data_IF_353063099896
#
_entry.id   IF_353063099896
#
_cell.length_a   1.000
_cell.length_b   1.000
_cell.length_c   1.000
_cell.angle_alpha   90.00
_cell.angle_beta   90.00
_cell.angle_gamma   90.00
#
_symmetry.space_group_name_H-M   'P 1'
#
loop_
_entity.id
_entity.type
_entity.pdbx_description
1 polymer ?
#
# COMPACT_ATOMS: atom_id res chain seq x y z
N UNK A 1 8.81 -38.44 -2.06
CA UNK A 1 8.92 -37.20 -3.03
C UNK A 1 7.34 -36.62 -2.53
N UNK A 2 7.82 -35.20 -1.97
CA UNK A 2 8.44 -33.98 -1.70
C UNK A 2 8.83 -33.46 -0.70
N UNK A 3 9.70 -33.36 0.24
CA UNK A 3 10.21 -32.36 1.94
C UNK A 3 10.24 -31.14 1.48
N UNK A 4 11.38 -31.14 0.26
CA UNK A 4 12.26 -30.36 -0.23
C UNK A 4 11.80 -29.27 -0.47
N UNK A 5 10.24 -28.33 -0.59
CA UNK A 5 9.74 -27.32 -0.81
C UNK A 5 9.85 -26.42 0.53
N UNK A 6 9.52 -27.25 1.61
CA UNK A 6 9.18 -26.77 2.87
C UNK A 6 10.38 -25.94 3.82
N UNK A 7 12.20 -27.02 3.19
CA UNK A 7 12.81 -26.45 3.85
C UNK A 7 13.68 -25.05 3.07
N UNK A 8 13.15 -24.48 1.84
CA UNK A 8 13.69 -23.79 0.83
C UNK A 8 12.86 -22.38 1.87
N UNK A 9 11.57 -22.48 1.92
CA UNK A 9 11.07 -21.26 2.79
C UNK A 9 11.57 -21.06 4.15
N UNK A 10 11.62 -21.95 4.87
CA UNK A 10 12.66 -22.40 6.10
C UNK A 10 13.93 -21.23 6.09
N UNK A 11 14.53 -21.54 4.92
CA UNK A 11 16.07 -20.73 5.14
C UNK A 11 15.94 -19.65 4.45
N UNK A 12 14.66 -18.97 3.67
CA UNK A 12 14.84 -18.01 3.61
C UNK A 12 14.75 -17.09 4.39
N UNK A 13 13.43 -17.80 5.40
CA UNK A 13 13.23 -16.95 6.54
C UNK A 13 14.09 -16.20 7.67
N UNK A 14 15.35 -17.36 7.43
CA UNK A 14 16.31 -17.35 8.26
C UNK A 14 17.46 -16.40 7.81
N UNK A 15 17.59 -16.46 6.95
CA UNK A 15 18.31 -15.68 6.07
C UNK A 15 17.91 -14.32 6.24
N UNK A 16 16.73 -13.72 5.62
CA UNK A 16 16.21 -12.58 5.91
C UNK A 16 16.39 -12.26 7.50
N UNK A 17 15.96 -13.11 8.53
CA UNK A 17 16.41 -12.94 9.94
C UNK A 17 18.01 -12.44 10.30
N UNK A 18 18.64 -12.99 9.41
CA UNK A 18 20.47 -12.66 9.58
C UNK A 18 20.79 -11.54 9.27
N UNK A 19 19.89 -11.06 7.88
CA UNK A 19 20.42 -9.53 7.18
C UNK A 19 20.50 -8.36 8.52
N UNK A 20 20.14 -8.21 9.63
CA UNK A 20 19.87 -7.28 10.65
C UNK A 20 20.94 -6.81 11.21
N UNK A 21 22.01 -7.03 11.10
CA UNK A 21 23.10 -6.92 11.74
C UNK A 21 24.04 -6.43 10.71
N UNK A 22 24.37 -5.11 9.98
CA UNK A 22 25.18 -4.69 9.28
C UNK A 22 24.36 -3.17 8.92
N UNK A 23 24.75 -2.05 10.71
CA UNK A 23 24.31 -1.03 10.82
C UNK A 23 25.20 -0.48 9.43
N UNK A 24 24.51 0.06 8.26
CA UNK A 24 25.47 0.75 6.92
C UNK A 24 25.16 2.66 7.25
N UNK A 25 26.28 2.89 7.39
CA UNK A 25 26.85 4.06 7.50
C UNK A 25 26.02 5.33 6.76
N UNK A 26 26.08 6.62 8.12
CA UNK A 26 25.05 7.46 7.78
C UNK A 26 25.88 8.03 6.67
N UNK A 27 25.28 8.27 5.29
CA UNK A 27 25.58 8.98 4.78
C UNK A 27 24.82 8.73 3.59
N UNK A 28 23.75 9.75 2.52
CA UNK A 28 22.71 9.55 1.56
C UNK A 28 21.19 9.48 1.88
N UNK A 29 20.92 10.51 2.57
CA UNK A 29 19.30 10.65 2.92
C UNK A 29 18.59 11.58 1.90
N UNK A 30 17.84 11.50 1.02
CA UNK A 30 16.58 12.24 0.61
C UNK A 30 15.76 11.53 -0.44
N UNK A 31 16.80 10.82 -1.50
CA UNK A 31 16.09 10.44 -2.71
C UNK A 31 15.25 9.43 -2.78
N UNK A 32 15.57 8.07 -2.17
CA UNK A 32 15.39 6.70 -1.85
C UNK A 32 13.55 6.83 -1.17
N UNK A 33 13.30 7.91 -0.53
CA UNK A 33 12.34 7.95 0.28
C UNK A 33 11.57 8.73 -0.35
N UNK A 34 11.65 9.77 -1.01
CA UNK A 34 10.53 10.45 -2.02
C UNK A 34 10.07 9.19 -3.08
N UNK A 35 10.82 8.59 -3.70
CA UNK A 35 10.09 7.38 -4.86
C UNK A 35 9.50 6.14 -3.88
N UNK A 36 10.10 5.55 -2.60
CA UNK A 36 8.85 4.75 -2.12
C UNK A 36 7.53 5.73 -1.78
N UNK A 37 7.80 6.67 -1.56
CA UNK A 37 6.11 7.41 -0.94
C UNK A 37 5.27 7.98 -2.13
N UNK A 38 6.07 7.75 -3.46
CA UNK A 38 5.50 8.22 -4.86
C UNK A 38 4.78 6.61 -4.74
N UNK A 39 5.79 5.66 -5.10
CA UNK A 39 5.59 4.55 -5.75
C UNK A 39 4.10 4.21 -4.89
N UNK A 40 4.09 3.77 -3.67
CA UNK A 40 2.79 3.87 -2.66
C UNK A 40 1.90 4.80 -2.73
N UNK A 41 1.75 5.79 -3.37
CA UNK A 41 0.68 6.98 -3.74
C UNK A 41 0.26 6.09 -5.07
N UNK A 42 1.17 6.36 -6.07
CA UNK A 42 0.24 6.07 -7.10
C UNK A 42 -0.21 4.36 -7.34
N UNK A 43 0.58 3.51 -6.81
CA UNK A 43 -0.12 2.08 -6.97
C UNK A 43 -1.61 1.71 -5.87
N UNK A 44 -1.98 3.04 -4.68
CA UNK A 44 -3.18 3.24 -4.38
C UNK A 44 -3.90 3.81 -5.11
N UNK A 45 -3.83 4.75 -6.11
CA UNK A 45 -4.70 5.23 -6.83
C UNK A 45 -5.09 4.01 -8.10
N UNK A 46 -4.31 3.28 -8.43
CA UNK A 46 -4.61 1.66 -9.25
C UNK A 46 -5.42 1.16 -8.43
N UNK A 47 -5.01 0.71 -6.97
CA UNK A 47 -5.70 -0.18 -6.12
C UNK A 47 -7.61 0.46 -5.92
N UNK A 48 -7.31 1.98 -5.84
CA UNK A 48 -8.93 2.59 -5.51
C UNK A 48 -9.37 2.01 -7.00
N UNK A 49 -9.03 2.87 -7.80
CA UNK A 49 -9.97 2.33 -9.37
C UNK A 49 -10.10 1.29 -9.93
N UNK A 50 -9.50 0.24 -9.06
CA UNK A 50 -9.66 -1.38 -9.60
C UNK A 50 -10.79 -1.89 -8.57
N UNK A 51 -10.90 -1.23 -7.16
CA UNK A 51 -12.45 -1.52 -6.71
C UNK A 51 -13.27 -0.74 -6.95
N UNK A 52 -13.16 0.43 -6.71
CA UNK A 52 -14.75 1.01 -6.72
C UNK A 52 -14.70 1.99 -7.70
N UNK A 53 -13.74 2.43 -9.53
CA UNK A 53 -13.62 3.07 -10.19
C UNK A 53 -15.36 2.39 -10.73
N UNK A 54 -15.40 1.19 -11.11
CA UNK A 54 -16.57 0.42 -11.48
C UNK A 54 -18.28 1.04 -10.74
N UNK A 55 -18.30 1.61 -9.61
CA UNK A 55 -19.31 1.68 -8.55
C UNK A 55 -20.17 3.13 -9.66
N UNK A 56 -19.53 3.78 -9.77
CA UNK A 56 -19.79 5.43 -11.05
C UNK A 56 -20.46 5.24 -11.74
N UNK A 57 -20.50 3.86 -12.17
CA UNK A 57 -21.30 3.49 -13.38
C UNK A 57 -22.28 1.81 -13.47
N UNK A 58 -22.80 1.68 -12.03
CA UNK A 58 -22.87 1.08 -11.24
C UNK A 58 -24.53 0.53 -11.86
N UNK A 59 -24.93 1.58 -12.85
CA UNK A 59 -26.28 1.78 -13.83
C UNK A 59 -25.95 1.41 -14.91
N UNK A 60 -24.76 0.99 -15.58
CA UNK A 60 -24.15 0.37 -16.86
C UNK A 60 -24.63 -0.62 -16.61
N UNK A 61 -25.54 -1.31 -17.38
CA UNK A 61 -25.38 -3.52 -17.05
C UNK A 61 -24.27 -4.13 -17.97
N UNK A 62 -23.25 -3.53 -17.26
CA UNK A 62 -22.57 -3.97 -17.87
C UNK A 62 -21.97 -5.45 -16.95
N UNK A 63 -21.47 -6.84 -17.70
CA UNK A 63 -21.17 -7.94 -17.42
C UNK A 63 -20.18 -7.67 -16.18
N UNK A 64 -20.80 -8.61 -15.15
CA UNK A 64 -19.53 -8.81 -13.55
C UNK A 64 -18.59 -9.41 -14.02
N UNK A 65 -18.40 -10.23 -15.31
CA UNK A 65 -17.14 -10.79 -15.61
C UNK A 65 -16.55 -9.87 -16.36
N UNK A 66 -16.57 -8.84 -16.93
CA UNK A 66 -16.01 -7.66 -17.94
C UNK A 66 -15.40 -6.82 -16.43
N UNK A 67 -16.40 -6.39 -15.63
CA UNK A 67 -15.65 -5.72 -14.70
C UNK A 67 -14.84 -6.51 -13.87
N UNK A 68 -14.48 -7.66 -13.16
CA UNK A 68 -13.32 -8.48 -12.97
C UNK A 68 -12.46 -8.48 -13.36
N UNK A 69 -12.57 -9.21 -15.04
CA UNK A 69 -11.54 -8.70 -15.68
C UNK A 69 -11.22 -7.28 -15.59
N UNK A 70 -11.34 -6.59 -16.13
CA UNK A 70 -10.77 -5.37 -15.79
C UNK A 70 -9.86 -4.72 -14.66
N UNK A 71 -10.39 -4.73 -13.35
CA UNK A 71 -10.11 -4.65 -12.32
C UNK A 71 -8.62 -5.60 -12.12
N UNK A 72 -8.52 -6.70 -12.32
CA UNK A 72 -7.49 -7.90 -12.85
C UNK A 72 -6.64 -7.01 -13.31
N UNK A 73 -6.97 -6.56 -14.51
CA UNK A 73 -6.24 -6.08 -15.06
C UNK A 73 -4.89 -4.65 -14.87
N UNK A 74 -5.72 -3.96 -14.19
CA UNK A 74 -5.32 -2.70 -13.07
C UNK A 74 -4.74 -2.84 -11.62
N UNK A 75 -5.67 -3.88 -11.08
CA UNK A 75 -4.40 -4.57 -10.15
C UNK A 75 -2.86 -5.36 -10.59
N UNK A 76 -3.09 -5.78 -11.49
CA UNK A 76 -1.28 -6.50 -12.05
C UNK A 76 -0.36 -4.90 -12.00
N UNK A 77 -1.06 -3.86 -12.34
CA UNK A 77 0.21 -2.66 -13.01
C UNK A 77 0.15 -2.08 -11.16
N UNK A 78 -0.46 -2.18 -10.58
CA UNK A 78 -0.51 -1.39 -8.68
C UNK A 78 0.56 -2.74 -8.65
N UNK A 79 0.63 -3.98 -8.62
CA UNK A 79 1.40 -4.73 -8.29
C UNK A 79 2.80 -4.82 -8.32
N UNK A 80 3.32 -4.54 -9.92
CA UNK A 80 4.25 -3.95 -9.99
C UNK A 80 4.89 -2.95 -9.36
N UNK A 81 4.13 -1.58 -8.82
CA UNK A 81 4.57 -0.68 -8.10
C UNK A 81 4.79 -0.85 -6.95
N UNK A 82 3.89 -1.20 -6.25
CA UNK A 82 3.86 -2.12 -5.05
C UNK A 82 4.78 -2.53 -3.94
N UNK A 83 5.66 -4.06 -5.14
CA UNK A 83 6.45 -4.60 -4.60
C UNK A 83 7.92 -4.39 -4.22
N UNK A 84 8.17 -3.33 -5.68
CA UNK A 84 9.55 -2.62 -5.40
C UNK A 84 9.32 -1.87 -4.33
N UNK A 85 8.39 -0.77 -4.18
CA UNK A 85 8.35 -0.25 -3.48
C UNK A 85 8.24 -0.65 -1.83
N UNK A 86 7.73 -1.70 -1.82
CA UNK A 86 7.57 -2.57 -0.18
C UNK A 86 9.23 -2.79 -0.41
N UNK A 87 9.89 -3.56 -1.18
CA UNK A 87 11.21 -3.93 -0.91
C UNK A 87 12.34 -3.06 -0.79
N UNK A 88 12.50 -1.96 -1.66
CA UNK A 88 13.15 -0.95 -1.47
C UNK A 88 12.73 0.01 -0.07
N UNK A 89 11.83 -0.09 0.41
CA UNK A 89 11.36 0.21 2.12
C UNK A 89 11.32 -0.57 3.12
N UNK A 90 11.50 -1.93 3.15
CA UNK A 90 11.93 -2.60 4.13
C UNK A 90 13.23 -2.53 4.23
N UNK A 91 14.74 -1.62 3.24
CA UNK A 91 15.87 -1.93 4.14
C UNK A 91 15.82 -0.76 5.08
N UNK A 92 14.86 0.00 5.24
CA UNK A 92 14.95 1.66 6.43
C UNK A 92 13.85 1.32 7.26
N UNK A 93 12.62 0.74 6.90
CA UNK A 93 11.45 0.95 7.62
C UNK A 93 11.01 -0.68 7.83
N UNK A 94 10.60 -0.96 9.16
CA UNK A 94 10.09 -2.40 9.68
C UNK A 94 8.78 -2.29 8.69
N UNK A 95 8.21 -3.46 8.25
CA UNK A 95 7.10 -3.99 7.43
C UNK A 95 5.74 -3.78 8.35
N UNK A 96 6.18 -3.55 9.77
CA UNK A 96 4.63 -2.76 10.37
C UNK A 96 4.38 -1.25 10.00
N UNK A 97 5.89 -0.55 10.00
CA UNK A 97 5.92 0.69 9.59
C UNK A 97 5.54 0.95 8.28
N UNK A 98 5.84 -0.15 7.13
CA UNK A 98 5.53 0.11 5.93
C UNK A 98 4.08 0.24 5.78
N UNK A 99 3.32 -0.87 6.67
CA UNK A 99 2.10 -1.51 6.75
C UNK A 99 1.55 0.10 6.98
N UNK A 100 1.53 0.09 7.93
CA UNK A 100 1.10 1.78 8.32
C UNK A 100 0.94 3.02 7.49
N UNK A 101 2.15 3.10 6.90
CA UNK A 101 2.59 4.14 5.59
C UNK A 101 1.55 3.58 4.58
N UNK A 102 1.22 2.60 4.21
CA UNK A 102 0.26 2.42 2.79
C UNK A 102 -1.11 2.18 3.38
N UNK A 103 -1.35 1.91 4.88
CA UNK A 103 -2.86 2.23 4.93
C UNK A 103 -3.39 3.80 4.86
N UNK A 104 -2.36 4.56 5.56
CA UNK A 104 -2.78 5.97 6.02
C UNK A 104 -2.51 6.80 4.25
N UNK A 105 -2.12 6.39 3.20
CA UNK A 105 -1.89 6.35 1.96
C UNK A 105 -3.20 6.00 1.25
N UNK A 106 -3.71 4.57 1.30
CA UNK A 106 -4.43 4.07 1.25
C UNK A 106 -5.74 4.38 0.93
N UNK A 107 -6.48 4.92 2.76
CA UNK A 107 -7.21 5.98 3.16
C UNK A 107 -7.43 7.15 2.76
N UNK A 108 -6.64 8.05 2.43
CA UNK A 108 -6.12 9.47 2.19
C UNK A 108 -6.55 8.88 0.67
N UNK A 109 -6.48 8.38 -0.32
CA UNK A 109 -6.43 8.05 -1.52
C UNK A 109 -7.94 8.07 -1.67
N UNK A 110 -8.24 7.13 -0.75
CA UNK A 110 -9.91 6.73 -1.21
C UNK A 110 -11.01 7.76 -0.59
N UNK A 111 -10.50 8.87 0.24
CA UNK A 111 -11.63 9.52 0.74
C UNK A 111 -11.21 10.61 -0.70
N UNK A 112 -10.27 11.06 -0.72
CA UNK A 112 -10.30 11.88 -2.01
C UNK A 112 -11.27 10.99 -3.40
N UNK A 113 -11.25 10.02 -3.51
CA UNK A 113 -11.17 9.36 -4.14
C UNK A 113 -13.09 9.33 -4.39
N UNK A 114 -13.58 9.06 -3.15
CA UNK A 114 -14.84 9.30 -2.91
C UNK A 114 -15.76 10.61 -3.09
N UNK A 115 -14.97 11.57 -3.08
CA UNK A 115 -15.29 13.11 -2.74
C UNK A 115 -15.51 13.46 -4.06
N UNK A 116 -14.03 13.30 -4.97
CA UNK A 116 -13.84 13.87 -6.57
C UNK A 116 -14.72 12.78 -7.28
N UNK A 117 -14.38 11.32 -7.34
CA UNK A 117 -15.53 10.89 -8.35
C UNK A 117 -16.03 10.25 -8.54
N UNK A 118 -16.46 9.43 -6.82
CA UNK A 118 -17.87 9.09 -6.65
C UNK A 118 -19.19 10.21 -6.07
N UNK A 119 -18.47 11.15 -5.77
CA UNK A 119 -19.47 12.64 -5.28
C UNK A 119 -19.92 12.63 -4.09
N UNK A 120 -19.64 11.75 -3.27
CA UNK A 120 -20.04 11.54 -2.02
C UNK A 120 -19.72 13.20 -0.85
N UNK A 121 -20.85 13.16 -0.50
CA UNK A 121 -20.88 14.29 0.48
C UNK A 121 -19.84 14.12 1.85
N UNK A 122 -18.69 14.72 2.34
CA UNK A 122 -18.21 14.83 2.96
C UNK A 122 -18.77 14.93 4.49
N UNK A 123 -19.06 14.12 5.12
CA UNK A 123 -19.81 14.26 6.44
C UNK A 123 -18.65 13.90 7.97
N UNK A 124 -19.16 14.70 8.43
CA UNK A 124 -18.36 15.46 10.20
C UNK A 124 -17.94 13.91 10.56
N UNK A 125 -18.25 13.10 10.52
CA UNK A 125 -17.58 11.80 10.91
C UNK A 125 -15.91 11.14 9.98
N UNK A 126 -16.46 11.79 9.04
CA UNK A 126 -15.07 11.36 7.99
C UNK A 126 -14.12 12.48 8.33
N UNK A 127 -14.33 13.53 9.12
CA UNK A 127 -13.14 14.69 9.33
C UNK A 127 -12.42 13.54 10.86
N UNK A 128 -13.46 13.69 11.56
CA UNK A 128 -13.01 12.32 12.99
C UNK A 128 -12.04 11.44 12.19
N UNK A 129 -12.60 10.48 11.57
CA UNK A 129 -12.16 9.43 11.09
C UNK A 129 -10.69 10.02 10.51
N UNK A 130 -10.55 10.82 9.79
CA UNK A 130 -9.10 11.66 9.20
C UNK A 130 -8.24 11.75 10.48
N UNK A 131 -8.64 12.47 11.50
CA UNK A 131 -8.05 12.73 12.67
C UNK A 131 -7.46 11.96 13.42
N UNK A 132 -8.15 10.29 13.51
CA UNK A 132 -7.35 9.15 14.37
C UNK A 132 -6.56 8.62 13.34
N UNK A 133 -6.67 8.72 11.67
CA UNK A 133 -5.28 8.72 10.81
C UNK A 133 -4.41 9.26 10.83
N UNK A 134 -4.44 10.38 11.82
CA UNK A 134 -3.39 10.65 11.67
C UNK A 134 -2.86 10.77 12.95
N UNK A 135 -3.31 10.32 13.98
CA UNK A 135 -3.07 9.95 15.63
C UNK A 135 -2.32 8.70 15.58
N UNK A 136 -2.48 7.73 14.18
CA UNK A 136 -2.10 6.53 13.99
C UNK A 136 -0.64 6.47 13.91
N UNK A 137 -0.47 7.51 12.54
CA UNK A 137 1.05 7.43 12.04
C UNK A 137 1.69 8.59 12.98
N UNK A 138 1.39 8.95 13.68
CA UNK A 138 1.58 10.07 15.39
C UNK A 138 2.84 8.73 16.20
N UNK A 139 1.95 7.96 16.47
CA UNK A 139 2.29 6.82 17.66
C UNK A 139 2.99 5.98 16.57
N UNK A 140 2.81 5.65 15.52
CA UNK A 140 4.10 4.70 14.75
C UNK A 140 4.94 5.44 14.90
N UNK A 141 5.64 6.24 14.37
CA UNK A 141 6.64 6.96 14.52
C UNK A 141 7.38 7.72 15.78
N UNK A 142 6.46 7.76 16.87
CA UNK A 142 6.69 8.62 18.04
C UNK A 142 7.51 7.19 18.51
N UNK A 143 9.21 7.33 18.69
CA UNK A 143 9.92 6.65 19.69
C UNK A 143 9.87 6.79 20.85
N UNK A 144 9.16 5.66 21.86
CA UNK A 144 9.44 5.80 23.16
C UNK A 144 11.08 5.71 24.08
#
# INVERSE_FOLDING_TARGET
MKPILWMGFLHAHIEAANVHNTQQPIMILSEENMWTVVLLILSNIFMTYAWYGHLKNTHTNTPLILVILMSWGIAFFEYCLQVPANRMGYRIFTATQLKIIQECISLTVFVVFAVLYLKETIRWNYIVSFAFIALAVFFAFKKF
#
